data_IF_338714010082
#
_entry.id   IF_338714010082
#
_cell.length_a   1.000
_cell.length_b   1.000
_cell.length_c   1.000
_cell.angle_alpha   90.00
_cell.angle_beta   90.00
_cell.angle_gamma   90.00
#
_symmetry.space_group_name_H-M   'P 1'
#
loop_
_entity.id
_entity.type
_entity.pdbx_description
1 polymer ?
#
# COMPACT_ATOMS: atom_id res chain seq x y z
N UNK A 1 25.90 -6.12 5.02
CA UNK A 1 25.11 -5.95 3.72
C UNK A 1 24.06 -5.90 3.45
N UNK A 2 23.23 -5.34 2.81
CA UNK A 2 21.87 -5.76 2.64
C UNK A 2 21.91 -5.70 0.91
N UNK A 3 20.81 -6.64 0.50
CA UNK A 3 20.43 -6.97 -1.15
C UNK A 3 19.44 -7.45 -1.26
N UNK A 4 18.49 -6.03 -1.75
CA UNK A 4 16.66 -6.00 -2.14
C UNK A 4 16.54 -6.20 -3.35
N UNK A 5 15.74 -7.46 -3.23
CA UNK A 5 15.64 -8.39 -4.59
C UNK A 5 14.18 -8.09 -5.03
N UNK A 6 13.80 -7.35 -6.13
CA UNK A 6 11.84 -7.06 -6.70
C UNK A 6 11.81 -7.87 -7.64
N UNK A 7 11.01 -8.48 -7.81
CA UNK A 7 10.49 -9.56 -9.26
C UNK A 7 9.68 -8.35 -10.26
N UNK A 8 9.17 -6.95 -9.98
CA UNK A 8 8.95 -6.11 -10.28
C UNK A 8 10.05 -4.65 -11.07
N UNK A 9 9.66 -3.83 -11.78
CA UNK A 9 10.59 -2.57 -12.75
C UNK A 9 10.27 -1.92 -11.17
N UNK A 10 11.10 -1.62 -10.42
CA UNK A 10 11.34 -0.89 -9.22
C UNK A 10 10.78 -1.05 -8.03
N UNK A 11 11.28 -0.36 -6.94
CA UNK A 11 10.31 -0.46 -6.00
C UNK A 11 9.13 -0.04 -5.72
N UNK A 12 7.92 -0.11 -4.56
CA UNK A 12 6.79 0.23 -4.37
C UNK A 12 6.15 0.67 -5.46
N UNK A 13 5.56 -0.27 -6.45
CA UNK A 13 4.58 -0.29 -7.64
C UNK A 13 3.21 0.57 -7.18
N UNK A 14 2.57 0.59 -6.18
CA UNK A 14 1.52 1.30 -6.10
C UNK A 14 2.03 2.73 -5.87
N UNK A 15 3.24 3.26 -5.48
CA UNK A 15 3.17 4.38 -4.61
C UNK A 15 3.76 5.25 -6.32
N UNK A 16 3.28 6.44 -6.26
CA UNK A 16 4.17 7.99 -6.94
C UNK A 16 5.55 7.26 -7.61
N UNK A 17 6.15 7.34 -8.67
CA UNK A 17 7.48 6.92 -9.37
C UNK A 17 8.65 7.78 -9.10
N UNK A 18 7.99 8.91 -8.79
CA UNK A 18 9.11 9.99 -8.44
C UNK A 18 9.35 9.83 -7.08
N UNK A 19 8.48 9.47 -6.12
CA UNK A 19 8.52 9.12 -4.68
C UNK A 19 9.23 8.14 -4.93
N UNK A 20 8.80 7.06 -5.12
CA UNK A 20 9.54 5.72 -4.74
C UNK A 20 11.11 6.10 -5.36
N UNK A 21 11.56 7.06 -6.49
CA UNK A 21 12.81 6.89 -6.45
C UNK A 21 13.89 7.45 -5.40
N UNK A 22 13.50 9.04 -5.09
CA UNK A 22 13.70 9.37 -3.39
C UNK A 22 14.10 8.55 -2.80
N UNK A 23 13.10 7.33 -2.41
CA UNK A 23 13.14 6.44 -1.41
C UNK A 23 14.54 5.52 -1.92
N UNK A 24 14.50 4.88 -3.02
CA UNK A 24 15.57 4.34 -3.82
C UNK A 24 16.77 4.69 -3.88
N UNK A 25 16.83 5.83 -4.27
CA UNK A 25 18.17 6.87 -4.05
C UNK A 25 18.83 6.82 -2.40
N UNK A 26 17.65 7.09 -1.29
CA UNK A 26 18.04 7.10 -0.07
C UNK A 26 19.00 5.69 0.60
N UNK A 27 18.16 4.51 -0.16
CA UNK A 27 18.57 2.94 0.30
C UNK A 27 20.11 3.07 -0.36
N UNK A 28 20.00 3.49 -2.08
CA UNK A 28 21.50 3.13 -2.51
C UNK A 28 22.59 4.02 -1.78
N UNK A 29 22.10 5.52 -0.85
CA UNK A 29 23.22 5.78 -0.14
C UNK A 29 23.50 5.23 0.90
N UNK A 30 22.31 4.27 1.48
CA UNK A 30 23.13 3.43 2.73
C UNK A 30 23.36 2.03 2.08
N UNK A 31 23.85 2.09 0.87
CA UNK A 31 24.47 0.79 0.50
C UNK A 31 23.63 -0.84 0.49
N UNK A 32 22.55 -0.04 0.21
CA UNK A 32 21.74 -1.30 -0.05
C UNK A 32 21.94 -1.88 -1.61
N UNK A 33 21.77 -3.07 -2.10
CA UNK A 33 22.28 -3.08 -3.94
C UNK A 33 20.82 -4.15 -4.02
N UNK A 34 19.84 -3.38 -4.99
CA UNK A 34 18.80 -3.53 -5.65
C UNK A 34 19.05 -4.51 -6.96
N UNK A 35 17.99 -5.43 -6.54
CA UNK A 35 18.21 -6.23 -7.79
C UNK A 35 16.59 -6.53 -8.47
N UNK A 36 16.04 -5.57 -9.24
CA UNK A 36 14.88 -5.55 -9.52
C UNK A 36 14.95 -6.23 -10.85
N UNK A 37 13.51 -6.71 -11.26
CA UNK A 37 13.29 -7.12 -12.52
C UNK A 37 13.64 -8.68 -12.32
N UNK A 38 13.47 -9.11 -11.15
CA UNK A 38 14.42 -10.65 -10.30
C UNK A 38 13.69 -11.63 -11.24
N UNK A 39 14.45 -12.67 -11.83
CA UNK A 39 13.48 -13.69 -12.69
C UNK A 39 14.36 -14.86 -11.53
N UNK A 40 13.71 -16.28 -11.76
CA UNK A 40 13.71 -17.21 -11.08
C UNK A 40 14.58 -17.15 -10.01
N UNK A 41 14.57 -16.89 -8.85
CA UNK A 41 14.55 -16.94 -7.58
C UNK A 41 14.47 -17.97 -7.02
N UNK A 42 15.31 -18.60 -6.34
CA UNK A 42 15.93 -19.48 -5.42
C UNK A 42 16.41 -19.68 -4.35
N UNK A 43 15.83 -20.27 -3.56
CA UNK A 43 16.69 -19.86 -2.31
C UNK A 43 17.32 -21.10 -1.87
N UNK A 44 18.25 -21.44 -1.23
CA UNK A 44 19.42 -22.69 -0.27
C UNK A 44 19.57 -22.41 0.70
N UNK A 45 20.18 -23.87 1.24
CA UNK A 45 21.22 -23.80 2.47
C UNK A 45 22.52 -24.31 1.80
N UNK A 46 23.72 -23.45 2.46
CA UNK A 46 24.90 -23.54 2.46
C UNK A 46 25.53 -23.69 3.73
N UNK A 47 26.99 -24.24 3.84
CA UNK A 47 27.41 -24.71 5.23
C UNK A 47 27.74 -22.89 5.64
N UNK A 48 27.98 -21.87 4.82
CA UNK A 48 28.17 -20.20 5.28
C UNK A 48 26.93 -19.87 5.72
N UNK A 49 25.72 -19.71 5.11
CA UNK A 49 24.78 -18.91 5.06
C UNK A 49 23.15 -19.88 4.27
N UNK A 50 22.49 -18.75 3.81
CA UNK A 50 21.10 -19.30 2.70
C UNK A 50 21.68 -18.72 1.83
N UNK A 51 21.92 -19.66 0.76
CA UNK A 51 22.17 -19.29 -0.95
C UNK A 51 20.88 -18.46 -1.34
N UNK A 52 21.16 -17.71 -2.77
CA UNK A 52 20.05 -16.46 -2.51
C UNK A 52 20.71 -16.84 -4.42
N UNK A 53 20.41 -16.88 -5.48
CA UNK A 53 20.44 -16.90 -7.09
C UNK A 53 19.12 -16.75 -7.76
N UNK A 54 19.16 -15.29 -8.24
CA UNK A 54 18.29 -14.92 -8.79
C UNK A 54 19.01 -14.44 -9.91
N UNK A 55 18.13 -13.99 -11.45
CA UNK A 55 18.23 -13.62 -12.66
C UNK A 55 17.65 -12.06 -12.08
N UNK A 56 18.57 -10.87 -12.44
CA UNK A 56 18.28 -9.80 -12.68
C UNK A 56 19.16 -9.09 -13.77
N UNK A 57 18.06 -8.49 -14.43
CA UNK A 57 18.39 -7.81 -16.15
C UNK A 57 19.32 -8.64 -16.96
N UNK A 58 19.33 -10.07 -17.16
CA UNK A 58 20.06 -10.75 -17.66
C UNK A 58 21.32 -11.40 -16.68
N UNK A 59 21.38 -10.77 -15.86
CA UNK A 59 22.71 -11.24 -14.72
C UNK A 59 22.07 -12.32 -13.69
N UNK A 60 22.85 -13.07 -13.71
CA UNK A 60 22.90 -13.97 -12.39
C UNK A 60 23.88 -13.81 -11.47
N UNK A 61 23.10 -13.76 -10.62
CA UNK A 61 23.29 -13.45 -8.86
C UNK A 61 23.53 -14.11 -8.08
N UNK A 62 24.30 -14.64 -7.70
CA UNK A 62 24.76 -15.90 -6.70
C UNK A 62 25.48 -15.59 -5.39
N UNK A 63 24.58 -15.38 -4.34
CA UNK A 63 24.89 -14.52 -3.12
C UNK A 63 24.17 -15.96 -1.46
N UNK A 64 25.80 -15.13 -1.12
CA UNK A 64 25.57 -16.13 0.37
C UNK A 64 24.85 -14.70 1.18
N UNK A 65 24.36 -15.42 1.94
CA UNK A 65 23.65 -14.03 3.04
C UNK A 65 23.36 -15.05 4.54
N UNK A 66 23.65 -13.88 5.63
CA UNK A 66 23.17 -14.70 6.74
C UNK A 66 21.39 -14.69 6.95
N UNK A 67 20.80 -14.07 6.59
CA UNK A 67 19.50 -14.23 6.55
C UNK A 67 18.85 -13.83 5.25
N UNK A 68 17.30 -14.01 5.26
CA UNK A 68 16.75 -13.79 4.54
C UNK A 68 14.96 -13.08 5.06
N UNK A 69 14.74 -12.02 4.23
CA UNK A 69 13.75 -11.60 5.22
C UNK A 69 12.64 -11.70 3.75
N UNK A 70 11.81 -12.02 3.91
CA UNK A 70 10.53 -12.69 2.87
C UNK A 70 9.42 -11.27 3.34
N UNK A 71 9.20 -10.71 2.34
CA UNK A 71 8.00 -9.42 2.32
C UNK A 71 7.27 -9.46 1.09
N UNK A 72 6.83 -10.31 0.47
CA UNK A 72 6.40 -10.69 -0.30
C UNK A 72 4.75 -10.92 -0.54
N UNK A 73 4.31 -9.85 -0.04
CA UNK A 73 2.68 -9.62 -0.01
C UNK A 73 2.03 -10.42 1.28
N UNK A 74 0.48 -10.31 1.46
CA UNK A 74 -0.24 -10.67 2.22
C UNK A 74 -1.21 -11.18 1.76
N UNK A 75 -1.48 -12.80 2.13
CA UNK A 75 -2.98 -13.41 1.45
C UNK A 75 -3.93 -13.07 2.42
N UNK A 76 -5.11 -13.07 1.99
CA UNK A 76 -6.09 -13.47 3.06
C UNK A 76 -6.30 -14.91 3.51
N UNK A 77 -6.53 -14.93 4.87
CA UNK A 77 -7.01 -16.62 5.53
C UNK A 77 -8.17 -16.39 5.38
N UNK A 78 -8.31 -17.37 4.27
CA UNK A 78 -9.95 -17.43 3.92
C UNK A 78 -9.66 -19.78 4.45
N UNK A 79 -9.00 -20.29 4.67
CA UNK A 79 -9.08 -21.63 4.40
C UNK A 79 -8.98 -21.73 6.36
N UNK A 80 -10.13 -23.15 6.30
CA UNK A 80 -10.69 -23.80 7.58
C UNK A 80 -11.53 -22.91 8.37
N UNK A 81 -11.90 -22.09 7.99
CA UNK A 81 -13.01 -21.39 8.54
C UNK A 81 -14.48 -21.25 8.12
N UNK A 82 -14.52 -22.86 7.53
CA UNK A 82 -16.36 -23.38 7.06
C UNK A 82 -16.56 -22.65 6.36
N UNK A 83 -16.32 -21.84 5.45
CA UNK A 83 -16.93 -20.62 4.41
C UNK A 83 -18.18 -21.42 3.80
N UNK A 84 -17.54 -22.48 2.92
CA UNK A 84 -18.61 -23.07 1.93
C UNK A 84 -19.67 -23.65 2.85
N UNK A 85 -19.71 -24.62 4.18
CA UNK A 85 -20.70 -25.35 4.90
C UNK A 85 -21.76 -23.48 5.20
N UNK A 86 -21.53 -22.55 5.22
CA UNK A 86 -22.25 -21.50 5.72
C UNK A 86 -22.76 -20.67 4.64
N UNK A 87 -22.41 -20.96 2.99
CA UNK A 87 -22.82 -20.62 1.97
C UNK A 87 -22.09 -19.09 1.34
N UNK A 88 -21.00 -18.53 2.38
CA UNK A 88 -19.95 -17.80 1.70
C UNK A 88 -19.19 -17.78 0.96
N UNK A 89 -18.89 -16.72 0.16
CA UNK A 89 -18.29 -16.88 -1.36
C UNK A 89 -16.88 -16.36 -0.72
N UNK A 90 -16.25 -16.95 -1.67
CA UNK A 90 -14.38 -16.86 -1.34
C UNK A 90 -13.70 -17.01 -2.73
N UNK A 91 -12.93 -16.36 -2.52
CA UNK A 91 -11.15 -16.15 -3.92
C UNK A 91 -9.97 -16.23 -3.35
N UNK A 92 -9.66 -16.31 -4.02
CA UNK A 92 -8.00 -16.14 -3.65
C UNK A 92 -7.53 -14.36 -3.03
N UNK A 93 -8.62 -13.53 -3.03
CA UNK A 93 -8.53 -12.50 -3.32
C UNK A 93 -9.20 -11.92 -1.58
N UNK A 94 -10.17 -12.85 -1.28
CA UNK A 94 -10.70 -13.05 -0.22
C UNK A 94 -12.18 -13.17 0.11
N UNK A 95 -12.80 -13.07 0.88
CA UNK A 95 -14.01 -13.41 1.01
C UNK A 95 -15.14 -12.27 0.62
N UNK A 96 -16.06 -12.20 -0.62
CA UNK A 96 -16.48 -11.64 -0.88
C UNK A 96 -17.77 -10.63 -0.38
N UNK A 97 -17.84 -9.42 -0.38
CA UNK A 97 -18.65 -8.67 0.55
C UNK A 97 -19.13 -7.79 -0.21
N UNK A 98 -20.05 -6.87 -0.03
CA UNK A 98 -20.81 -5.54 -0.89
C UNK A 98 -20.00 -4.45 -0.04
N UNK A 99 -21.20 -3.69 -0.44
CA UNK A 99 -20.41 -2.13 0.07
C UNK A 99 -20.48 -1.59 1.55
N UNK A 100 -21.34 -2.86 1.72
CA UNK A 100 -21.67 -2.90 3.31
C UNK A 100 -21.26 -3.86 4.20
N UNK A 101 -20.06 -4.42 3.66
CA UNK A 101 -19.68 -5.45 4.36
C UNK A 101 -20.20 -6.98 4.90
N UNK A 102 -21.54 -7.19 4.06
CA UNK A 102 -22.33 -8.66 4.19
C UNK A 102 -21.89 -9.22 3.08
N UNK A 103 -21.75 -10.72 3.39
CA UNK A 103 -21.54 -11.71 2.74
C UNK A 103 -22.35 -11.82 1.65
N UNK A 104 -22.34 -13.26 1.16
CA UNK A 104 -23.15 -13.75 0.30
C UNK A 104 -24.24 -14.57 1.48
N UNK A 105 -23.77 -14.91 2.51
CA UNK A 105 -24.94 -15.38 3.67
C UNK A 105 -25.33 -13.85 4.53
N UNK A 106 -26.04 -13.68 4.58
CA UNK A 106 -27.16 -11.86 5.01
C UNK A 106 -26.66 -12.15 6.39
N UNK A 107 -26.47 -13.24 7.10
CA UNK A 107 -26.34 -13.64 8.48
C UNK A 107 -24.47 -13.35 9.19
N UNK A 108 -24.06 -13.14 7.80
CA UNK A 108 -22.07 -13.61 8.30
C UNK A 108 -21.61 -11.88 7.34
N UNK A 109 -21.02 -11.14 8.56
CA UNK A 109 -20.03 -9.81 7.65
C UNK A 109 -18.65 -10.27 7.98
N UNK A 110 -18.19 -9.60 7.11
CA UNK A 110 -16.12 -9.93 6.83
C UNK A 110 -15.84 -8.59 6.92
N UNK A 111 -14.77 -7.89 7.62
CA UNK A 111 -14.19 -7.19 7.76
C UNK A 111 -12.41 -6.84 7.68
N UNK A 112 -11.82 -5.70 7.05
CA UNK A 112 -10.26 -6.06 7.29
C UNK A 112 -9.63 -6.45 6.02
N UNK A 113 -8.41 -7.69 6.67
CA UNK A 113 -7.84 -8.15 5.77
C UNK A 113 -8.01 -9.07 5.10
N UNK A 114 -9.54 -9.69 5.18
CA UNK A 114 -9.74 -11.04 4.80
C UNK A 114 -10.63 -10.55 3.56
N UNK A 115 -11.16 -9.54 3.81
CA UNK A 115 -11.92 -9.12 2.22
C UNK A 115 -11.67 -7.69 1.71
N UNK A 116 -10.65 -7.32 2.05
CA UNK A 116 -10.15 -5.94 1.45
C UNK A 116 -9.00 -5.86 1.22
N UNK A 117 -8.98 -4.98 0.09
CA UNK A 117 -7.79 -4.26 -1.06
C UNK A 117 -6.49 -3.65 0.07
N UNK A 118 -6.93 -2.99 0.77
CA UNK A 118 -6.26 -2.68 1.97
C UNK A 118 -6.33 -2.89 3.19
N UNK A 119 -4.74 -3.84 3.37
CA UNK A 119 -4.38 -4.46 4.83
C UNK A 119 -3.83 -3.75 5.51
N UNK A 120 -4.31 -2.88 6.38
CA UNK A 120 -4.16 -1.68 6.82
C UNK A 120 -4.90 -1.69 8.29
N UNK A 121 -4.19 -1.62 9.58
CA UNK A 121 -4.67 -1.81 11.23
C UNK A 121 -6.48 -0.58 10.97
N UNK A 122 -5.79 0.53 10.25
CA UNK A 122 -6.94 1.69 10.53
C UNK A 122 -8.36 1.16 9.43
N UNK A 123 -7.49 0.89 8.69
CA UNK A 123 -9.05 0.31 7.44
C UNK A 123 -9.50 -0.94 8.15
N UNK A 124 -9.15 -1.83 8.55
CA UNK A 124 -9.57 -2.95 9.81
C UNK A 124 -11.02 -2.31 10.69
N UNK A 125 -10.21 -1.29 11.39
CA UNK A 125 -10.81 -0.59 12.36
C UNK A 125 -12.08 -0.05 11.88
N UNK A 126 -11.93 1.21 10.88
CA UNK A 126 -13.10 1.50 9.91
C UNK A 126 -14.13 1.11 9.63
N UNK A 127 -13.61 -0.42 8.99
CA UNK A 127 -14.88 -1.35 8.56
C UNK A 127 -15.66 -2.07 9.41
N UNK A 128 -14.71 -2.32 10.50
CA UNK A 128 -15.21 -2.77 11.92
C UNK A 128 -16.55 -1.99 12.39
N UNK A 129 -16.60 -0.20 12.41
CA UNK A 129 -17.35 0.63 12.73
C UNK A 129 -18.90 0.39 11.65
N UNK A 130 -18.16 0.42 9.99
CA UNK A 130 -19.35 0.45 9.48
C UNK A 130 -20.28 -1.32 9.40
N UNK A 131 -19.56 -2.06 10.11
CA UNK A 131 -19.66 -3.34 9.99
C UNK A 131 -21.18 -3.21 10.97
N UNK A 132 -20.75 -2.57 12.13
CA UNK A 132 -21.06 -2.69 13.33
C UNK A 132 -22.04 -1.64 13.34
N UNK A 133 -21.95 -0.47 12.69
CA UNK A 133 -23.49 0.23 12.31
C UNK A 133 -24.65 -0.94 11.63
N UNK A 134 -24.13 -1.77 10.50
CA UNK A 134 -25.01 -1.84 9.88
C UNK A 134 -25.61 -2.99 9.94
N UNK A 135 -24.76 -3.74 10.89
CA UNK A 135 -25.78 -5.43 11.40
C UNK A 135 -26.45 -5.09 12.52
N UNK A 136 -26.11 -3.96 13.74
CA UNK A 136 -26.80 -3.94 15.08
C UNK A 136 -27.76 -2.49 15.13
N UNK A 137 -27.79 -1.74 14.31
CA UNK A 137 -28.84 -0.25 14.10
C UNK A 137 -29.90 -0.58 13.64
N UNK A 138 -30.91 0.00 14.08
CA UNK A 138 -32.13 -0.24 12.68
C UNK A 138 -32.01 0.59 11.65
N UNK A 139 -32.32 0.16 10.87
CA UNK A 139 -32.13 0.99 8.98
C UNK A 139 -33.82 0.84 8.74
N UNK A 140 -34.78 2.34 9.23
CA UNK A 140 -35.82 2.28 8.96
C UNK A 140 -36.06 2.88 7.87
N UNK A 141 -37.33 2.53 6.69
CA UNK A 141 -36.83 2.05 4.84
C UNK A 141 -35.68 1.73 4.20
N UNK A 142 -34.87 1.18 5.00
CA UNK A 142 -33.71 1.25 4.12
C UNK A 142 -32.89 2.13 4.05
N UNK A 143 -32.58 3.33 4.83
CA UNK A 143 -32.01 4.18 4.75
C UNK A 143 -30.73 4.14 6.42
N UNK A 144 -29.72 5.34 6.41
CA UNK A 144 -28.49 4.97 6.68
C UNK A 144 -27.47 3.96 6.62
N UNK A 145 -27.38 3.10 6.01
CA UNK A 145 -26.68 2.24 5.79
C UNK A 145 -25.00 2.87 5.78
N UNK A 146 -24.19 2.61 6.36
CA UNK A 146 -23.01 3.16 5.72
C UNK A 146 -22.20 1.68 4.81
N UNK A 147 -21.49 2.40 4.00
CA UNK A 147 -21.10 2.06 2.80
C UNK A 147 -18.89 2.27 3.21
N UNK A 148 -18.53 1.20 2.69
CA UNK A 148 -16.98 1.42 2.79
C UNK A 148 -16.76 2.14 1.72
N UNK A 149 -17.29 2.70 0.31
CA UNK A 149 -16.76 3.49 -0.95
C UNK A 149 -17.02 5.36 -0.42
N UNK A 150 -17.83 5.08 0.86
CA UNK A 150 -17.05 6.57 1.49
C UNK A 150 -16.13 6.84 2.04
N UNK A 151 -14.96 5.53 2.41
CA UNK A 151 -13.28 5.35 3.19
C UNK A 151 -12.93 6.48 2.38
N UNK A 152 -12.50 7.46 3.20
CA UNK A 152 -11.13 7.97 2.33
C UNK A 152 -10.14 7.08 3.22
N UNK A 153 -9.33 6.36 2.28
CA UNK A 153 -8.04 5.39 3.12
C UNK A 153 -6.74 6.34 2.84
N UNK A 154 -6.24 6.99 3.96
CA UNK A 154 -4.64 7.37 4.04
C UNK A 154 -4.17 6.31 4.28
N UNK A 155 -2.79 6.02 3.58
CA UNK A 155 -1.20 5.29 3.97
C UNK A 155 -0.37 6.17 3.94
N UNK A 156 0.53 5.46 4.79
CA UNK A 156 2.32 5.32 5.12
C UNK A 156 3.07 4.24 4.35
N UNK A 157 4.20 4.43 3.80
CA UNK A 157 5.00 3.39 3.51
C UNK A 157 6.01 4.29 4.23
N UNK A 158 6.81 3.51 5.36
CA UNK A 158 7.55 3.43 6.35
C UNK A 158 9.04 3.24 6.11
N UNK A 159 9.31 4.20 5.05
CA UNK A 159 10.66 3.98 4.63
C UNK A 159 11.23 5.30 5.65
N UNK A 160 12.77 6.03 4.84
CA UNK A 160 13.22 6.87 5.04
C UNK A 160 13.86 7.35 3.93
N UNK A 161 13.38 8.27 3.30
CA UNK A 161 12.39 9.08 4.04
C UNK A 161 10.99 8.12 3.85
N UNK A 162 10.03 8.61 4.60
CA UNK A 162 8.30 8.04 4.51
C UNK A 162 7.61 8.94 3.46
N UNK A 163 6.85 7.84 2.89
CA UNK A 163 5.65 7.96 1.87
C UNK A 163 4.58 8.16 2.01
N UNK A 164 3.96 9.01 2.89
CA UNK A 164 2.56 9.32 2.92
C UNK A 164 1.09 9.74 1.50
N UNK A 165 0.77 9.14 1.76
CA UNK A 165 -0.35 9.11 0.60
C UNK A 165 -2.49 9.03 1.46
N UNK A 166 -2.96 10.16 0.68
CA UNK A 166 -4.20 10.03 0.89
C UNK A 166 -5.10 10.42 -0.66
N UNK A 167 -6.34 9.54 -0.49
CA UNK A 167 -6.78 9.94 -1.29
C UNK A 167 -6.76 9.29 -3.14
N UNK A 168 -6.79 10.27 -4.32
CA UNK A 168 -6.52 9.72 -5.52
C UNK A 168 -5.33 10.01 -6.14
N UNK A 169 -4.34 9.38 -7.29
CA UNK A 169 -3.78 9.49 -7.48
C UNK A 169 -3.47 10.32 -9.19
N UNK A 170 -2.88 11.06 -9.56
CA UNK A 170 -2.62 11.66 -10.63
C UNK A 170 -3.73 10.65 -12.05
N UNK A 171 -3.17 8.83 -11.58
CA UNK A 171 -3.04 8.16 -12.74
C UNK A 171 -5.25 8.30 -12.01
N UNK A 172 -5.86 7.51 -11.58
CA UNK A 172 -6.83 7.39 -10.65
C UNK A 172 -7.51 7.97 -11.34
N UNK A 173 -7.30 9.54 -11.11
CA UNK A 173 -7.93 10.70 -11.81
C UNK A 173 -8.31 10.88 -12.98
N UNK A 174 -7.24 10.55 -13.62
CA UNK A 174 -7.13 10.17 -15.58
C UNK A 174 -8.25 8.61 -16.33
N UNK A 175 -7.91 7.88 -14.67
CA UNK A 175 -9.13 6.72 -15.06
C UNK A 175 -10.45 6.92 -15.42
N UNK A 176 -10.90 7.81 -13.97
CA UNK A 176 -11.99 8.31 -13.92
C UNK A 176 -12.59 9.36 -14.92
N UNK A 177 -11.56 9.98 -15.33
CA UNK A 177 -11.57 11.17 -16.78
C UNK A 177 -11.75 12.36 -15.84
N UNK A 178 -11.56 12.63 -14.59
CA UNK A 178 -11.22 13.89 -14.11
C UNK A 178 -9.97 14.67 -14.11
N UNK A 179 -9.79 15.26 -14.91
CA UNK A 179 -8.95 16.11 -14.95
C UNK A 179 -8.55 17.46 -14.10
N UNK A 180 -7.28 17.05 -14.04
CA UNK A 180 -6.78 17.78 -12.31
C UNK A 180 -5.52 18.91 -12.85
N UNK A 181 -5.62 19.70 -11.56
CA UNK A 181 -4.33 20.53 -11.11
C UNK A 181 -3.33 19.84 -9.86
N UNK A 182 -2.57 19.91 -10.15
CA UNK A 182 -1.12 19.13 -9.31
C UNK A 182 -0.21 20.28 -8.90
N UNK A 183 0.18 20.83 -7.80
CA UNK A 183 0.84 21.73 -7.37
C UNK A 183 1.98 20.53 -6.22
N UNK A 184 3.04 21.05 -6.55
CA UNK A 184 4.28 20.12 -5.95
C UNK A 184 4.96 21.07 -5.30
N UNK A 185 5.22 21.01 -4.15
CA UNK A 185 6.21 21.98 -3.54
C UNK A 185 7.55 21.21 -2.68
N UNK A 186 8.62 21.49 -2.89
CA UNK A 186 9.78 20.34 -2.75
C UNK A 186 10.16 20.60 -1.29
N UNK A 187 10.98 20.03 -0.68
CA UNK A 187 11.61 20.15 0.60
C UNK A 187 13.18 20.94 0.32
N UNK A 188 13.38 21.07 -0.51
CA UNK A 188 14.60 21.69 -0.92
C UNK A 188 14.49 23.42 -0.90
N UNK A 189 13.37 23.37 -1.00
CA UNK A 189 13.08 24.83 -1.05
C UNK A 189 12.24 25.51 0.86
N UNK A 190 12.26 24.27 1.58
CA UNK A 190 12.38 24.77 2.83
C UNK A 190 13.03 24.67 3.63
N UNK A 191 13.32 26.50 4.04
CA UNK A 191 14.59 26.82 4.90
C UNK A 191 14.69 25.62 6.11
N UNK A 192 13.70 25.23 6.85
CA UNK A 192 13.46 24.17 8.24
C UNK A 192 14.09 23.07 7.76
N UNK A 193 13.25 22.49 6.62
CA UNK A 193 14.37 21.16 6.28
C UNK A 193 15.82 20.83 5.75
N UNK A 194 16.00 22.39 5.02
CA UNK A 194 17.17 22.43 5.39
C UNK A 194 18.06 22.35 6.40
N UNK A 195 17.66 23.29 7.12
CA UNK A 195 18.54 23.07 8.59
C UNK A 195 18.46 21.91 9.48
N UNK A 196 17.65 21.28 8.78
CA UNK A 196 17.68 20.30 9.88
C UNK A 196 18.12 19.54 8.94
N UNK A 197 18.55 19.06 7.56
CA UNK A 197 19.25 18.25 6.87
C UNK A 197 17.99 17.06 6.32
N UNK A 198 16.84 17.45 6.02
CA UNK A 198 15.70 16.42 5.88
C UNK A 198 15.16 17.15 4.79
N UNK A 199 16.10 18.02 3.82
CA UNK A 199 15.36 18.55 2.48
C UNK A 199 14.98 17.46 1.79
N UNK A 200 15.12 16.25 1.89
CA UNK A 200 15.01 15.51 0.17
C UNK A 200 13.43 14.89 0.31
N UNK A 201 12.86 15.00 -0.43
CA UNK A 201 11.62 15.09 -0.47
C UNK A 201 10.50 16.13 -1.20
N UNK A 202 9.16 16.48 -0.82
CA UNK A 202 8.32 16.98 -1.73
C UNK A 202 6.94 17.23 -0.76
N UNK A 203 6.26 17.78 -0.68
CA UNK A 203 4.66 17.85 -0.36
C UNK A 203 3.35 17.98 -1.65
N UNK A 204 3.09 17.60 -2.24
CA UNK A 204 2.17 17.74 -3.51
C UNK A 204 0.37 16.93 -3.22
N UNK A 205 -0.51 17.88 -3.93
CA UNK A 205 -1.60 17.78 -3.79
C UNK A 205 -2.31 17.86 -5.38
N UNK A 206 -3.37 17.43 -5.45
CA UNK A 206 -3.87 17.12 -6.34
C UNK A 206 -5.44 17.91 -6.16
N UNK A 207 -5.83 18.53 -7.47
CA UNK A 207 -7.35 19.06 -6.99
C UNK A 207 -7.79 19.04 -8.59
N UNK A 208 -9.20 19.08 -8.23
CA UNK A 208 -9.70 19.15 -9.63
C UNK A 208 -9.61 20.33 -10.66
N UNK A 209 -9.79 20.34 -12.21
CA UNK A 209 -9.26 21.21 -12.53
C UNK A 209 -9.70 22.51 -12.28
N UNK A 210 -9.53 23.57 -11.85
CA UNK A 210 -10.28 24.67 -12.30
C UNK A 210 -11.22 25.33 -10.72
N UNK A 211 -10.68 24.61 -9.90
CA UNK A 211 -11.43 24.05 -8.32
C UNK A 211 -10.62 24.49 -7.39
N UNK A 212 -10.44 24.42 -5.86
CA UNK A 212 -10.15 24.28 -4.73
C UNK A 212 -10.10 23.04 -4.51
N UNK A 213 -11.28 21.48 -5.26
CA UNK A 213 -11.79 20.59 -4.86
C UNK A 213 -10.39 19.34 -4.65
N UNK A 214 -9.75 19.02 -3.03
CA UNK A 214 -8.76 18.11 -3.02
C UNK A 214 -9.35 16.90 -3.21
N UNK A 215 -8.21 16.45 -4.37
CA UNK A 215 -8.51 14.90 -5.13
C UNK A 215 -7.85 14.12 -4.09
N UNK A 216 -6.57 14.38 -3.68
CA UNK A 216 -5.43 13.58 -3.34
C UNK A 216 -4.50 14.44 -3.10
N UNK A 217 -3.44 13.64 -1.86
CA UNK A 217 -2.34 14.10 -2.07
C UNK A 217 -1.05 13.62 -1.41
N UNK A 218 0.02 14.18 -1.66
CA UNK A 218 1.01 12.95 -1.61
C UNK A 218 2.65 13.95 -0.51
N UNK A 219 2.45 12.97 0.43
CA UNK A 219 3.79 13.95 1.12
C UNK A 219 5.18 12.80 1.31
N UNK A 220 6.69 13.40 0.85
CA UNK A 220 7.79 12.44 1.03
C UNK A 220 8.56 13.27 1.93
N UNK A 221 8.71 13.21 3.33
CA UNK A 221 9.25 14.01 4.07
C UNK A 221 10.03 12.55 4.65
N UNK A 222 11.15 12.82 5.78
CA UNK A 222 11.07 12.35 7.54
C UNK A 222 9.56 12.47 8.07
N UNK A 223 9.18 11.37 8.79
CA UNK A 223 7.52 11.41 9.18
C UNK A 223 6.65 11.80 8.97
N UNK A 224 6.55 11.68 7.33
CA UNK A 224 6.06 11.65 6.65
C UNK A 224 3.97 11.39 6.99
N UNK A 225 3.84 10.18 7.33
CA UNK A 225 3.16 9.94 8.15
C UNK A 225 2.34 10.45 9.65
N UNK A 226 3.07 11.35 10.30
CA UNK A 226 2.52 12.35 11.02
C UNK A 226 1.88 13.82 10.24
N UNK A 227 2.33 14.20 9.34
CA UNK A 227 1.98 15.20 8.39
C UNK A 227 0.28 14.64 7.83
#
# INVERSE_FOLDING_TARGET
RVYLVETMHGIMPNEARDAAAIVHESMLHDGVTLLCCGKDVKVGKTDGGKRLTVDSHGQLYDITVDEILVGVGRTPNVEGLGLDAVGVEYDKTGVKVSDRLQTTNPRIYAAGDICSRYKFTHAADAMAQILIQNALFPHPFGLAYASVESLIMPWCTFTEPEIAHVGMYEADAKEKGIETDTFTFKLDEVDRAILDGEDEGFARVHVKKGTDQILGATIVAAHAGEM
#
